data_IF_723577950606
#
_entry.id   IF_723577950606
#
_cell.length_a   1.000
_cell.length_b   1.000
_cell.length_c   1.000
_cell.angle_alpha   90.00
_cell.angle_beta   90.00
_cell.angle_gamma   90.00
#
_symmetry.space_group_name_H-M   'P 1'
#
loop_
_entity.id
_entity.type
_entity.pdbx_description
1 polymer ?
#
# COMPACT_ATOMS: atom_id res chain seq x y z
N UNK A 1 5.34 9.20 11.92
CA UNK A 1 4.08 9.54 10.95
C UNK A 1 4.70 9.85 10.20
N UNK A 2 5.22 9.45 8.73
CA UNK A 2 5.58 10.71 7.53
C UNK A 2 4.75 10.52 6.85
N UNK A 3 4.34 12.02 6.25
CA UNK A 3 3.07 12.13 5.30
C UNK A 3 3.92 12.86 4.40
N UNK A 4 3.02 12.64 3.13
CA UNK A 4 3.61 13.00 1.93
C UNK A 4 2.57 12.94 1.01
N UNK A 5 2.46 13.87 -0.13
CA UNK A 5 1.27 13.98 -1.25
C UNK A 5 2.34 12.97 -2.28
N UNK A 6 1.21 12.16 -3.23
CA UNK A 6 1.25 11.70 -4.19
C UNK A 6 0.83 11.79 -5.44
N UNK A 7 0.67 12.10 -6.52
CA UNK A 7 0.32 11.66 -7.90
C UNK A 7 0.02 10.86 -8.68
N UNK A 8 -0.73 10.23 -9.41
CA UNK A 8 -0.82 9.28 -9.92
C UNK A 8 0.43 8.23 -10.54
N UNK A 9 0.64 7.67 -10.94
CA UNK A 9 1.84 6.92 -10.78
C UNK A 9 2.68 7.23 -10.20
N UNK A 10 2.96 7.87 -9.17
CA UNK A 10 4.08 8.25 -8.38
C UNK A 10 3.93 6.86 -6.93
N UNK A 11 5.09 6.80 -6.64
CA UNK A 11 5.12 5.75 -5.09
C UNK A 11 6.23 6.42 -4.66
N UNK A 12 6.52 5.52 -3.39
CA UNK A 12 7.14 4.95 -2.48
C UNK A 12 7.88 3.74 -2.11
N UNK A 13 9.09 3.88 -1.51
CA UNK A 13 9.86 2.94 -0.73
C UNK A 13 9.22 2.82 0.37
N UNK A 14 9.18 1.18 1.03
CA UNK A 14 9.32 1.28 2.64
C UNK A 14 10.45 0.14 3.06
N UNK A 15 11.71 0.38 3.39
CA UNK A 15 12.78 0.01 3.28
C UNK A 15 12.80 -0.32 1.65
N UNK A 16 13.94 -1.67 1.62
CA UNK A 16 14.49 -1.89 0.59
C UNK A 16 13.48 -2.77 -0.45
N UNK A 17 12.42 -3.34 0.32
CA UNK A 17 12.30 -4.39 -0.93
C UNK A 17 10.46 -4.05 -1.13
N UNK A 18 9.96 -3.31 -0.36
CA UNK A 18 8.45 -2.78 -0.69
C UNK A 18 8.44 -1.57 -1.21
N UNK A 19 7.31 -1.56 -2.58
CA UNK A 19 7.16 -0.55 -2.95
C UNK A 19 5.48 -0.15 -3.25
N UNK A 20 5.22 0.96 -2.90
CA UNK A 20 3.63 1.50 -3.14
C UNK A 20 3.51 2.39 -4.01
N UNK A 21 2.31 2.08 -4.73
CA UNK A 21 2.00 2.74 -6.33
C UNK A 21 0.77 3.70 -5.84
N UNK A 22 0.82 5.25 -6.57
CA UNK A 22 -0.68 5.29 -6.77
C UNK A 22 -1.22 4.73 -7.60
N UNK A 23 -1.88 4.01 -8.06
CA UNK A 23 -2.73 3.87 -9.98
C UNK A 23 -3.48 4.76 -10.20
N UNK A 24 -4.62 4.98 -9.30
CA UNK A 24 -5.35 6.12 -9.66
C UNK A 24 -6.11 6.55 -8.80
N UNK A 25 -6.74 7.54 -8.96
CA UNK A 25 -7.46 8.37 -7.52
C UNK A 25 -9.28 8.67 -8.37
N UNK A 26 -10.14 8.00 -7.88
CA UNK A 26 -11.16 8.06 -8.48
C UNK A 26 -12.70 8.03 -7.58
N UNK A 27 -13.53 9.49 -7.36
CA UNK A 27 -14.68 9.59 -6.40
C UNK A 27 -14.54 9.23 -4.93
N UNK A 28 -12.60 9.82 -4.75
CA UNK A 28 -12.30 10.18 -3.13
C UNK A 28 -11.65 8.47 -2.92
N UNK A 29 -12.08 7.74 -3.48
CA UNK A 29 -11.17 6.23 -3.51
C UNK A 29 -9.84 6.22 -3.99
N UNK A 30 -8.69 5.82 -3.67
CA UNK A 30 -7.41 5.95 -3.85
C UNK A 30 -7.06 4.39 -4.79
N UNK A 31 -6.88 3.59 -5.47
CA UNK A 31 -6.19 2.29 -6.43
C UNK A 31 -4.79 2.45 -5.91
N UNK A 32 -4.43 1.62 -4.96
CA UNK A 32 -2.72 1.41 -4.38
C UNK A 32 -2.55 -0.07 -5.26
N UNK A 33 -1.18 0.46 -5.58
CA UNK A 33 -0.09 -1.08 -6.29
C UNK A 33 0.68 -0.75 -4.78
N UNK A 34 0.67 -2.62 -4.75
CA UNK A 34 1.74 -3.00 -3.17
C UNK A 34 2.75 -4.10 -4.57
N UNK A 35 4.10 -3.69 -4.73
CA UNK A 35 5.04 -4.59 -4.74
C UNK A 35 5.73 -5.10 -4.20
N UNK A 36 6.45 -6.60 -3.05
CA UNK A 36 6.60 -6.85 -2.28
C UNK A 36 6.99 -8.39 -2.20
N UNK A 37 8.24 -8.63 -2.00
CA UNK A 37 8.51 -10.10 -1.82
C UNK A 37 7.55 -11.02 -1.00
N UNK A 38 7.31 -12.46 -1.22
CA UNK A 38 6.05 -13.51 -1.26
C UNK A 38 6.82 -13.34 0.61
N UNK A 39 7.30 -13.13 1.53
CA UNK A 39 8.16 -13.33 2.96
C UNK A 39 7.15 -12.42 3.56
N UNK A 40 7.10 -10.83 2.91
CA UNK A 40 6.12 -10.03 3.24
C UNK A 40 4.60 -10.37 2.88
N UNK A 41 4.38 -10.10 3.68
CA UNK A 41 2.30 -10.33 3.81
C UNK A 41 2.31 -8.99 3.84
N UNK A 42 1.05 -8.94 2.89
CA UNK A 42 0.09 -7.75 2.39
C UNK A 42 -0.79 -7.73 3.08
N UNK A 43 -1.76 -7.06 4.01
CA UNK A 43 -3.02 -7.65 4.36
C UNK A 43 -4.11 -6.13 4.49
N UNK A 44 -5.32 -5.90 3.78
CA UNK A 44 -6.14 -5.00 3.98
C UNK A 44 -6.02 -4.72 5.43
N UNK A 45 -5.84 -3.57 6.04
CA UNK A 45 -6.40 -3.34 7.42
C UNK A 45 -7.44 -3.85 8.56
N UNK A 46 -8.52 -3.92 7.43
CA UNK A 46 -9.81 -4.40 7.83
C UNK A 46 -9.82 -5.71 8.07
N UNK A 47 -8.98 -6.89 7.34
CA UNK A 47 -9.16 -8.26 7.35
C UNK A 47 -8.33 -8.56 8.50
N UNK A 48 -7.22 -7.89 9.15
CA UNK A 48 -5.50 -8.43 9.96
C UNK A 48 -5.83 -8.89 11.25
N UNK A 49 -7.51 -7.90 11.46
CA UNK A 49 -7.82 -8.29 13.37
C UNK A 49 -8.53 -9.32 13.18
N UNK A 50 -8.72 -10.76 11.85
CA UNK A 50 -9.81 -11.88 11.74
C UNK A 50 -9.42 -12.98 12.41
N UNK A 51 -7.46 -13.28 11.93
CA UNK A 51 -6.96 -13.86 12.13
C UNK A 51 -5.96 -14.34 13.18
N UNK A 52 -6.32 -14.04 14.34
CA UNK A 52 -5.85 -14.02 15.91
C UNK A 52 -6.81 -15.41 16.46
N UNK A 53 -6.98 -16.46 16.15
CA UNK A 53 -7.41 -17.34 16.44
C UNK A 53 -6.44 -18.87 16.06
#
# INVERSE_FOLDING_TARGET
MLVLSRKTHQGIWIGDNVFVTVLSVERGRVKLGITAPEDVHVDRAELRGQNEA
#
